data_IF_673254351051
#
_entry.id   IF_673254351051
#
_cell.length_a   1.000
_cell.length_b   1.000
_cell.length_c   1.000
_cell.angle_alpha   90.00
_cell.angle_beta   90.00
_cell.angle_gamma   90.00
#
_symmetry.space_group_name_H-M   'P 1'
#
loop_
_entity.id
_entity.type
_entity.pdbx_description
1 polymer ?
#
# COMPACT_ATOMS: atom_id res chain seq x y z
N UNK A 1 8.01 -13.93 -27.72
CA UNK A 1 8.22 -13.29 -26.37
C UNK A 1 7.04 -13.51 -25.41
N UNK A 2 7.46 -14.42 -24.53
CA UNK A 2 6.07 -14.41 -23.48
C UNK A 2 6.02 -12.72 -23.26
N UNK A 3 4.39 -12.06 -22.90
CA UNK A 3 4.32 -11.58 -22.38
C UNK A 3 3.14 -12.19 -21.30
N UNK A 4 3.94 -11.37 -20.12
CA UNK A 4 2.96 -11.94 -18.38
C UNK A 4 1.86 -10.58 -18.05
N UNK A 5 0.85 -11.38 -18.35
CA UNK A 5 0.01 -9.99 -17.44
C UNK A 5 -0.50 -10.56 -16.27
N UNK A 6 -0.14 -9.74 -14.80
CA UNK A 6 -0.79 -10.26 -13.87
C UNK A 6 -2.20 -9.99 -13.43
N UNK A 7 -3.47 -11.06 -13.09
CA UNK A 7 -4.58 -11.19 -13.07
C UNK A 7 -4.61 -10.22 -11.85
N UNK A 8 -6.35 -9.66 -12.29
CA UNK A 8 -6.55 -8.45 -11.10
C UNK A 8 -6.68 -8.39 -9.66
N UNK A 9 -6.76 -9.84 -9.54
CA UNK A 9 -7.12 -10.11 -7.74
C UNK A 9 -5.39 -11.43 -7.46
N UNK A 10 -4.82 -11.25 -8.25
CA UNK A 10 -3.70 -12.01 -7.85
C UNK A 10 -3.24 -12.10 -6.43
N UNK A 11 -3.50 -11.16 -5.94
CA UNK A 11 -2.88 -10.67 -4.72
C UNK A 11 -3.62 -10.23 -3.25
N UNK A 12 -5.71 -10.85 -4.24
CA UNK A 12 -6.25 -10.60 -3.01
C UNK A 12 -6.49 -11.19 -1.68
N UNK A 13 -6.56 -10.67 -0.83
CA UNK A 13 -6.50 -11.14 0.92
C UNK A 13 -4.97 -11.39 1.10
N UNK A 14 -4.03 -10.45 0.50
CA UNK A 14 -2.82 -10.65 1.13
C UNK A 14 -2.57 -9.24 1.68
N UNK A 15 -1.55 -9.83 2.54
CA UNK A 15 -1.18 -8.33 3.42
C UNK A 15 0.26 -8.50 3.10
N UNK A 16 0.58 -7.09 2.35
CA UNK A 16 2.07 -6.66 2.20
C UNK A 16 2.90 -5.47 2.35
N UNK A 17 3.67 -5.31 3.61
CA UNK A 17 4.74 -4.60 4.16
C UNK A 17 5.92 -3.95 2.62
N UNK A 18 5.92 -2.71 2.63
CA UNK A 18 6.29 -2.11 1.01
C UNK A 18 7.39 -1.43 2.02
N UNK A 19 8.98 -1.28 2.15
CA UNK A 19 9.86 -0.38 2.67
C UNK A 19 10.18 0.86 1.25
N UNK A 20 10.09 1.80 2.09
CA UNK A 20 10.45 3.16 1.21
C UNK A 20 9.16 3.34 0.04
N UNK A 21 8.17 2.81 0.64
CA UNK A 21 6.72 3.13 0.21
C UNK A 21 6.20 4.59 -0.18
N UNK A 22 7.09 5.76 -0.02
CA UNK A 22 6.90 7.03 -0.21
C UNK A 22 7.41 7.42 -1.57
N UNK A 23 8.64 6.77 -1.93
CA UNK A 23 9.12 7.34 -3.79
C UNK A 23 9.51 6.23 -4.51
N UNK A 24 9.70 6.56 -5.82
CA UNK A 24 10.30 5.57 -6.92
C UNK A 24 9.51 4.36 -7.00
N UNK A 25 10.32 3.35 -7.02
CA UNK A 25 10.26 1.39 -7.42
C UNK A 25 9.32 1.51 -5.75
N UNK A 26 9.44 1.85 -4.80
CA UNK A 26 8.38 1.67 -3.53
C UNK A 26 6.75 2.13 -3.81
N UNK A 27 7.03 3.03 -3.63
CA UNK A 27 5.88 3.79 -4.24
C UNK A 27 5.19 3.16 -5.45
N UNK A 28 5.54 2.69 -6.72
CA UNK A 28 5.37 1.77 -7.65
C UNK A 28 4.48 0.66 -7.31
N UNK A 29 5.47 0.13 -6.61
CA UNK A 29 5.04 -1.85 -6.22
C UNK A 29 3.51 -1.58 -5.20
N UNK A 30 3.63 -0.59 -3.99
CA UNK A 30 2.34 -0.14 -3.31
C UNK A 30 1.59 0.00 -4.16
N UNK A 31 1.11 0.92 -4.98
CA UNK A 31 -0.03 1.38 -6.23
C UNK A 31 -0.42 -0.20 -6.78
N UNK A 32 0.88 -0.93 -7.52
CA UNK A 32 0.10 -2.27 -7.96
C UNK A 32 0.14 -3.22 -7.46
N UNK A 33 0.54 -3.24 -5.95
CA UNK A 33 -0.20 -4.25 -5.24
C UNK A 33 -1.58 -3.82 -4.61
N UNK A 34 -1.94 -3.14 -4.43
CA UNK A 34 -3.48 -2.33 -4.12
C UNK A 34 -4.17 -2.33 -5.02
N UNK A 35 -4.21 -2.24 -6.37
CA UNK A 35 -4.60 -2.81 -7.76
C UNK A 35 -4.43 -4.20 -7.50
N UNK A 36 -4.24 -4.87 -7.07
CA UNK A 36 -4.42 -6.44 -7.37
C UNK A 36 -4.95 -7.54 -6.23
N UNK A 37 -5.38 -6.07 -5.41
CA UNK A 37 -6.39 -6.51 -4.37
C UNK A 37 -5.62 -6.83 -2.94
N UNK A 38 -4.34 -6.28 -2.64
CA UNK A 38 -3.58 -6.38 -1.71
C UNK A 38 -3.63 -5.67 -0.37
N UNK A 39 -3.82 -5.80 0.87
CA UNK A 39 -3.82 -4.75 2.10
C UNK A 39 -2.27 -4.44 2.03
N UNK A 40 -2.14 -3.23 1.59
CA UNK A 40 -0.96 -2.80 1.84
C UNK A 40 -0.02 -1.77 3.13
N UNK A 41 1.00 -1.85 3.64
CA UNK A 41 1.27 -1.27 4.88
C UNK A 41 2.62 -0.99 3.68
N UNK A 42 2.31 0.73 4.26
CA UNK A 42 3.36 1.57 3.49
C UNK A 42 4.44 2.19 4.41
N UNK A 43 5.64 1.44 4.47
CA UNK A 43 6.72 1.71 5.57
C UNK A 43 7.76 2.98 4.96
N UNK A 44 8.13 3.71 5.57
CA UNK A 44 9.06 5.16 5.46
C UNK A 44 9.20 5.63 6.35
N UNK A 45 10.48 6.84 6.09
CA UNK A 45 10.89 8.06 7.42
C UNK A 45 9.92 9.09 7.03
N UNK A 46 9.70 9.44 5.47
CA UNK A 46 8.93 11.01 5.04
C UNK A 46 7.48 10.47 5.61
N UNK A 47 6.14 10.78 6.39
CA UNK A 47 5.21 10.79 6.37
C UNK A 47 4.58 11.17 5.41
N UNK A 48 4.47 12.21 4.82
CA UNK A 48 3.96 13.06 3.81
C UNK A 48 4.15 12.26 2.40
N UNK A 49 5.06 12.02 2.60
CA UNK A 49 5.33 10.77 0.90
C UNK A 49 4.38 9.72 1.20
N UNK A 50 3.90 9.29 2.35
CA UNK A 50 3.34 7.84 2.45
C UNK A 50 1.80 8.36 2.60
N UNK A 51 1.19 9.37 3.28
CA UNK A 51 0.14 9.74 3.16
C UNK A 51 -0.37 10.27 1.56
N UNK A 52 0.69 10.68 0.47
CA UNK A 52 0.76 11.03 -0.83
C UNK A 52 0.03 9.84 -1.31
N UNK A 53 0.88 8.76 -0.99
CA UNK A 53 0.37 7.12 -1.96
C UNK A 53 -0.47 6.52 -1.38
N UNK A 54 -0.90 6.89 0.32
CA UNK A 54 -2.47 6.54 0.44
C UNK A 54 -2.99 7.27 0.47
N UNK A 55 -3.47 8.35 -0.41
CA UNK A 55 -4.48 9.23 -0.98
C UNK A 55 -5.03 8.55 -2.15
N UNK A 56 -3.55 8.24 -2.66
CA UNK A 56 -3.84 7.42 -4.11
C UNK A 56 -4.35 6.08 -4.68
N UNK A 57 -3.96 5.44 -3.38
CA UNK A 57 -4.93 3.95 -2.98
C UNK A 57 -6.04 4.15 -3.13
N UNK A 58 -6.42 4.89 -2.20
CA UNK A 58 -7.85 5.03 -1.66
C UNK A 58 -8.53 5.47 -2.87
N UNK A 59 -8.42 6.45 -3.49
CA UNK A 59 -8.39 6.94 -4.97
C UNK A 59 -9.07 6.42 -5.69
N UNK A 60 -8.28 5.03 -5.85
CA UNK A 60 -7.98 4.43 -6.65
C UNK A 60 -9.37 2.71 -7.02
N UNK A 61 -9.64 3.53 -5.13
CA UNK A 61 -10.68 2.09 -4.76
C UNK A 61 -9.91 0.95 -4.37
N UNK A 62 -8.21 0.68 -3.87
CA UNK A 62 -7.91 -0.52 -3.15
C UNK A 62 -8.16 -0.07 -1.93
N UNK A 63 -7.46 -1.23 -1.50
CA UNK A 63 -8.17 -1.37 0.44
C UNK A 63 -7.27 -0.58 0.99
N UNK A 64 -7.61 -0.26 1.97
CA UNK A 64 -7.37 0.86 2.85
C UNK A 64 -5.86 0.72 3.74
N UNK A 65 -4.87 1.51 3.39
CA UNK A 65 -3.37 0.81 3.34
C UNK A 65 -3.34 1.08 4.85
N UNK A 66 -2.19 0.87 5.33
CA UNK A 66 -1.52 1.12 6.81
C UNK A 66 0.08 2.03 6.87
N UNK A 67 -0.09 3.28 7.30
CA UNK A 67 1.35 3.94 7.50
C UNK A 67 2.04 3.65 8.59
N UNK A 68 3.16 3.31 8.76
CA UNK A 68 4.12 2.73 9.16
C UNK A 68 5.72 3.96 9.18
N UNK A 69 5.90 4.68 10.29
CA UNK A 69 6.85 5.68 10.59
C UNK A 69 7.62 4.99 11.76
N UNK A 70 8.81 5.41 11.17
CA UNK A 70 9.84 5.07 12.57
C UNK A 70 10.29 5.22 13.92
N UNK A 71 8.84 6.38 14.51
CA UNK A 71 8.55 7.40 15.05
C UNK A 71 7.02 6.77 15.76
N UNK A 72 6.25 6.30 15.13
CA UNK A 72 5.32 6.38 15.46
C UNK A 72 4.44 5.20 14.62
N UNK A 73 3.89 4.58 16.03
CA UNK A 73 2.34 4.19 15.94
C UNK A 73 1.63 3.82 14.74
N UNK A 74 1.18 2.55 14.53
CA UNK A 74 -0.09 2.21 13.28
C UNK A 74 -1.13 2.38 13.74
N UNK A 75 -1.21 3.91 13.13
CA UNK A 75 -2.20 4.60 13.50
C UNK A 75 -3.34 4.75 12.87
N UNK A 76 -3.96 3.92 11.68
CA UNK A 76 -5.10 4.04 10.70
C UNK A 76 -5.27 2.45 10.23
N UNK A 77 -5.15 1.30 11.09
CA UNK A 77 -5.56 0.17 10.64
C UNK A 77 -6.68 -0.15 11.62
N UNK A 78 -7.64 0.23 10.89
CA UNK A 78 -9.33 -0.21 11.17
C UNK A 78 -9.00 -0.12 12.78
N UNK A 79 -9.85 0.85 12.45
CA UNK A 79 -10.66 0.75 14.27
C UNK A 79 -12.37 0.95 14.34
N UNK A 80 -12.51 0.30 13.22
CA UNK A 80 -13.91 0.29 13.36
C UNK A 80 -14.58 -1.23 13.08
N UNK A 81 -13.94 -2.34 13.62
CA UNK A 81 -14.05 -3.76 14.24
C UNK A 81 -13.72 -3.93 15.83
N UNK A 82 -14.05 -3.23 16.57
CA UNK A 82 -13.61 -4.19 17.70
C UNK A 82 -14.97 -3.84 18.81
#
# INVERSE_FOLDING_TARGET
MFAYQAPADLLKDKVILVTGAGDGIGRCAALTYAQHGASVILLGRTVSKLESVYDEIEARGGATPAIGCNSATLSRYGTDHY
#
